data_IF_704569221753
#
_entry.id   IF_704569221753
#
_cell.length_a   1.000
_cell.length_b   1.000
_cell.length_c   1.000
_cell.angle_alpha   90.00
_cell.angle_beta   90.00
_cell.angle_gamma   90.00
#
_symmetry.space_group_name_H-M   'P 1'
#
loop_
_entity.id
_entity.type
_entity.pdbx_description
1 polymer ?
#
# COMPACT_ATOMS: atom_id res chain seq x y z
N UNK A 1 -59.22 -15.49 -23.04
CA UNK A 1 -59.20 -15.61 -21.01
C UNK A 1 -57.24 -16.06 -21.67
N UNK A 2 -56.48 -15.23 -21.64
CA UNK A 2 -55.27 -15.39 -21.22
C UNK A 2 -54.31 -15.76 -19.87
N UNK A 3 -53.83 -16.64 -19.54
CA UNK A 3 -53.24 -17.26 -18.53
C UNK A 3 -51.53 -17.61 -18.95
N UNK A 4 -50.92 -16.46 -19.04
CA UNK A 4 -49.24 -16.26 -18.89
C UNK A 4 -48.78 -16.89 -17.34
N UNK A 5 -48.03 -17.34 -17.00
CA UNK A 5 -47.66 -17.41 -15.46
C UNK A 5 -46.12 -18.06 -15.50
N UNK A 6 -45.37 -17.44 -16.17
CA UNK A 6 -44.36 -17.46 -16.58
C UNK A 6 -43.53 -17.30 -15.24
N UNK A 7 -41.88 -17.76 -14.35
CA UNK A 7 -41.08 -17.16 -13.76
C UNK A 7 -40.82 -16.99 -12.07
N UNK A 8 -41.06 -18.06 -11.95
CA UNK A 8 -40.51 -18.38 -10.23
C UNK A 8 -39.05 -17.64 -10.34
N UNK A 9 -38.75 -16.73 -10.26
CA UNK A 9 -37.40 -15.73 -10.19
C UNK A 9 -36.54 -16.34 -8.50
N UNK A 10 -35.45 -17.10 -9.48
CA UNK A 10 -34.50 -17.17 -8.77
C UNK A 10 -33.81 -15.84 -8.32
N UNK A 11 -33.66 -15.36 -7.04
CA UNK A 11 -33.31 -14.01 -6.23
C UNK A 11 -32.09 -14.55 -6.16
N UNK A 12 -30.77 -14.21 -6.89
CA UNK A 12 -29.78 -14.20 -6.33
C UNK A 12 -29.42 -14.08 -5.13
N UNK A 13 -28.33 -14.17 -4.54
CA UNK A 13 -28.43 -14.57 -2.78
C UNK A 13 -27.51 -13.11 -2.93
N UNK A 14 -28.59 -12.34 -2.05
CA UNK A 14 -28.40 -10.67 -1.63
C UNK A 14 -26.60 -10.75 -1.16
N UNK A 15 -25.96 -10.22 -2.57
CA UNK A 15 -24.50 -9.93 -1.85
C UNK A 15 -24.82 -8.99 -0.39
N UNK A 16 -24.04 -9.59 0.59
CA UNK A 16 -23.70 -9.08 1.76
C UNK A 16 -22.89 -8.02 1.07
N UNK A 17 -23.79 -7.06 1.71
CA UNK A 17 -22.83 -5.57 1.45
C UNK A 17 -21.69 -5.18 2.49
N UNK A 18 -20.62 -6.24 2.61
CA UNK A 18 -19.51 -5.83 3.48
C UNK A 18 -18.84 -4.64 2.92
N UNK A 19 -19.33 -3.74 4.15
CA UNK A 19 -19.05 -2.24 3.96
C UNK A 19 -17.16 -2.27 3.59
N UNK A 20 -16.95 -1.81 1.93
CA UNK A 20 -15.84 -2.07 1.50
C UNK A 20 -14.95 -0.69 2.10
N UNK A 21 -13.99 -0.52 2.64
CA UNK A 21 -13.53 0.55 3.26
C UNK A 21 -11.86 0.40 2.51
N UNK A 22 -11.80 1.39 1.84
CA UNK A 22 -10.59 1.75 1.04
C UNK A 22 -9.46 2.09 2.07
N UNK A 23 -8.71 1.32 1.89
CA UNK A 23 -7.66 1.47 3.36
C UNK A 23 -6.34 1.47 2.37
N UNK A 24 -5.11 2.88 2.10
CA UNK A 24 -4.03 3.36 1.31
C UNK A 24 -2.83 2.82 2.40
N UNK A 25 -1.89 2.48 1.83
CA UNK A 25 -0.46 2.60 2.56
C UNK A 25 0.93 2.43 1.74
N UNK A 26 1.94 2.98 1.59
CA UNK A 26 2.76 3.64 1.56
C UNK A 26 3.84 2.63 1.46
N UNK A 27 4.77 1.81 0.68
CA UNK A 27 6.17 1.05 1.02
C UNK A 27 7.50 1.75 0.63
N UNK A 28 8.08 1.37 0.99
CA UNK A 28 9.58 2.47 0.68
C UNK A 28 10.68 1.06 0.36
N UNK A 29 11.14 0.70 -0.94
CA UNK A 29 12.29 0.09 -0.69
C UNK A 29 13.46 0.81 -1.33
N UNK A 30 14.30 0.29 -0.25
CA UNK A 30 15.81 0.91 -0.40
C UNK A 30 16.86 0.02 0.25
N UNK A 31 17.83 -0.43 -0.70
CA UNK A 31 19.38 -1.54 -0.74
C UNK A 31 18.34 -3.01 -0.30
N UNK A 32 17.11 -3.35 -0.39
CA UNK A 32 16.67 -4.45 -0.26
C UNK A 32 15.81 -4.47 1.35
N UNK A 33 15.88 -2.87 2.08
CA UNK A 33 15.05 -3.49 2.82
C UNK A 33 13.69 -2.45 2.51
N UNK A 34 12.80 -2.92 2.92
CA UNK A 34 11.37 -2.46 2.78
C UNK A 34 10.89 -1.64 4.19
N UNK A 35 10.81 -0.40 4.47
CA UNK A 35 10.10 0.41 5.02
C UNK A 35 8.42 0.60 4.63
N UNK A 36 7.37 0.03 5.75
CA UNK A 36 5.70 0.28 5.29
C UNK A 36 5.49 1.58 6.35
N UNK A 37 4.30 2.20 5.65
CA UNK A 37 3.46 3.60 6.83
C UNK A 37 2.53 2.69 7.19
N UNK A 38 2.05 3.07 8.31
CA UNK A 38 0.42 3.25 8.64
C UNK A 38 -0.10 2.86 7.56
N UNK A 39 -1.22 2.21 7.83
CA UNK A 39 -2.76 2.28 6.98
C UNK A 39 -3.49 3.71 7.04
N UNK A 40 -3.86 3.96 5.68
CA UNK A 40 -4.69 5.15 5.65
C UNK A 40 -6.09 4.67 5.11
N UNK A 41 -7.32 4.77 6.04
CA UNK A 41 -8.54 4.40 6.14
C UNK A 41 -9.19 5.67 4.95
N UNK A 42 -10.11 5.57 4.44
CA UNK A 42 -11.25 6.83 3.35
C UNK A 42 -10.69 6.41 1.55
N UNK A 43 -11.30 7.82 1.40
CA UNK A 43 -11.23 8.11 0.21
C UNK A 43 -10.11 8.96 -0.47
N UNK A 44 -9.61 9.81 0.40
CA UNK A 44 -8.39 10.91 0.64
C UNK A 44 -7.26 10.91 1.43
N UNK A 45 -6.39 10.41 0.76
CA UNK A 45 -5.20 9.34 1.48
C UNK A 45 -4.15 10.79 1.71
N UNK A 46 -3.85 11.43 2.61
CA UNK A 46 -2.98 11.95 3.32
C UNK A 46 -1.74 11.18 4.23
N UNK A 47 -0.64 11.20 3.58
CA UNK A 47 0.43 10.61 4.26
C UNK A 47 1.15 11.38 5.26
N UNK A 48 1.72 11.60 6.28
CA UNK A 48 2.27 12.51 7.39
C UNK A 48 3.10 11.80 7.73
N UNK A 49 3.46 10.84 7.14
CA UNK A 49 5.14 9.96 7.80
C UNK A 49 6.25 10.06 6.83
N UNK A 50 7.38 10.48 8.06
CA UNK A 50 8.88 10.38 7.64
C UNK A 50 9.78 8.71 7.51
N UNK A 51 10.30 8.53 6.79
CA UNK A 51 10.95 7.12 6.24
C UNK A 51 12.70 7.80 6.60
N UNK A 52 13.23 7.21 7.72
CA UNK A 52 14.85 7.13 7.57
C UNK A 52 15.24 6.43 6.72
N UNK A 53 16.14 6.20 6.15
CA UNK A 53 16.89 5.39 4.94
C UNK A 53 18.37 5.38 5.74
N UNK A 54 18.88 3.89 5.88
CA UNK A 54 20.19 3.83 6.46
C UNK A 54 21.09 3.88 4.95
N UNK A 55 21.66 4.67 4.44
CA UNK A 55 22.49 5.53 3.38
C UNK A 55 23.77 4.84 3.32
N UNK A 56 24.68 4.16 4.48
CA UNK A 56 25.60 3.45 4.89
C UNK A 56 25.46 1.69 4.70
N UNK A 57 23.91 1.23 4.50
CA UNK A 57 23.77 0.10 4.92
C UNK A 57 24.39 -0.71 3.57
N UNK A 58 25.25 -2.13 3.86
CA UNK A 58 25.47 -2.43 2.96
C UNK A 58 26.87 -2.24 1.88
N UNK A 59 27.10 -1.43 1.95
CA UNK A 59 28.42 -0.40 1.86
C UNK A 59 29.33 -1.09 3.04
N UNK A 60 31.00 -1.18 1.92
CA UNK A 60 32.20 -1.18 2.67
C UNK A 60 32.76 -0.08 3.00
N UNK A 61 33.39 -0.05 3.75
CA UNK A 61 34.33 1.33 4.86
C UNK A 61 34.89 2.19 3.48
N UNK A 62 35.18 1.43 2.68
CA UNK A 62 35.73 2.28 1.63
C UNK A 62 34.86 3.13 0.41
N UNK A 63 33.70 2.21 0.31
CA UNK A 63 32.63 2.90 -0.40
C UNK A 63 31.91 4.27 1.15
N UNK A 64 31.90 4.00 1.78
CA UNK A 64 31.07 5.31 2.73
C UNK A 64 32.41 6.52 2.84
N UNK A 65 33.85 6.38 2.12
CA UNK A 65 34.44 7.51 2.35
C UNK A 65 33.79 8.53 1.12
N UNK A 66 33.78 9.82 1.51
CA UNK A 66 33.68 10.85 0.95
C UNK A 66 32.33 11.15 0.62
N UNK A 67 31.37 10.02 1.23
CA UNK A 67 29.82 10.38 1.21
C UNK A 67 29.06 10.79 2.81
N UNK A 68 28.29 11.81 1.92
CA UNK A 68 27.83 12.31 3.10
C UNK A 68 26.05 12.19 3.91
N UNK A 69 25.97 11.68 5.28
CA UNK A 69 24.32 11.17 5.52
C UNK A 69 23.38 12.18 4.89
N UNK A 70 23.54 12.73 3.47
CA UNK A 70 22.17 13.20 3.32
C UNK A 70 21.50 13.65 2.06
N UNK A 71 20.48 14.45 1.54
CA UNK A 71 19.92 13.57 0.17
C UNK A 71 20.40 14.02 -1.04
N UNK A 72 21.69 14.52 -0.81
CA UNK A 72 22.91 14.66 -1.67
C UNK A 72 23.42 13.46 -1.94
N UNK A 73 24.14 13.20 -0.50
CA UNK A 73 24.72 11.65 -0.04
C UNK A 73 23.88 10.31 -1.31
N UNK A 74 22.71 10.61 -1.06
CA UNK A 74 21.93 9.73 -1.67
C UNK A 74 21.61 9.36 -3.10
N UNK A 75 21.59 11.25 -3.42
CA UNK A 75 22.38 10.96 -5.11
C UNK A 75 23.38 10.65 -5.69
N UNK A 76 24.46 10.82 -5.01
CA UNK A 76 26.03 10.09 -5.29
C UNK A 76 25.70 8.66 -5.14
N UNK A 77 25.13 8.12 -4.73
CA UNK A 77 25.19 6.52 -4.66
C UNK A 77 24.71 5.80 -5.56
N UNK A 78 23.87 6.49 -6.16
CA UNK A 78 22.74 6.10 -7.45
C UNK A 78 22.12 4.85 -7.37
N UNK A 79 21.45 4.62 -5.92
CA UNK A 79 20.73 3.66 -5.42
C UNK A 79 19.26 3.99 -5.66
N UNK A 80 18.68 3.24 -6.29
CA UNK A 80 17.17 3.62 -6.54
C UNK A 80 16.20 3.69 -5.43
N UNK A 81 15.60 4.51 -4.89
CA UNK A 81 14.40 5.07 -4.05
C UNK A 81 13.14 4.41 -4.61
N UNK A 82 12.64 2.98 -4.18
CA UNK A 82 11.27 2.88 -4.96
C UNK A 82 10.14 3.35 -4.00
N UNK A 83 9.35 3.87 -4.47
CA UNK A 83 7.83 4.34 -3.62
C UNK A 83 7.00 3.51 -4.01
N UNK A 84 6.15 2.71 -3.65
CA UNK A 84 5.02 2.30 -4.14
C UNK A 84 3.63 2.48 -2.98
N UNK A 85 2.90 2.57 -3.84
CA UNK A 85 1.21 2.79 -3.25
C UNK A 85 0.48 1.70 -3.60
N UNK A 86 0.19 1.36 -2.08
CA UNK A 86 -0.85 0.14 -2.53
C UNK A 86 -2.49 0.67 -2.04
N UNK A 87 -3.50 0.07 -2.35
CA UNK A 87 -4.63 0.50 -2.08
C UNK A 87 -5.41 -1.08 -1.51
N UNK A 88 -5.79 -1.40 -0.34
CA UNK A 88 -5.85 -2.38 0.46
C UNK A 88 -7.43 -2.38 0.50
N UNK A 89 -7.91 -3.56 0.36
CA UNK A 89 -9.90 -4.00 0.07
C UNK A 89 -9.29 -4.85 1.12
N UNK A 90 -10.35 -4.75 2.68
CA UNK A 90 -9.89 -5.12 3.80
C UNK A 90 -11.94 -6.07 3.76
N UNK A 91 -11.54 -6.65 3.74
CA UNK A 91 -13.22 -7.33 3.53
C UNK A 91 -13.01 -7.98 5.25
N UNK A 92 -14.30 -7.29 5.41
CA UNK A 92 -15.29 -7.93 7.20
C UNK A 92 -15.86 -8.97 6.68
N UNK A 93 -15.75 -10.01 7.44
CA UNK A 93 -17.06 -10.57 7.14
C UNK A 93 -17.78 -10.64 8.43
N UNK A 94 -19.06 -10.20 8.57
CA UNK A 94 -19.94 -10.03 9.45
C UNK A 94 -20.19 -11.20 9.83
N UNK A 95 -19.92 -11.63 11.23
CA UNK A 95 -20.07 -12.96 11.95
C UNK A 95 -21.37 -12.34 12.64
N UNK A 96 -22.54 -12.67 12.54
CA UNK A 96 -23.84 -12.13 12.72
C UNK A 96 -23.94 -13.51 14.40
#
# INVERSE_FOLDING_TARGET
MGGMGEGGGFLPPSSRRGRQNRSCFVEIVFRGKRLRSATVDGSDFTFNEQFVLDLFQGLSEEEMIGIEASPTGLSSLHDPVIFNVYDEEVMYDEVG
#
